data_IF_143154376001
#
_entry.id   IF_143154376001
#
_cell.length_a   1.000
_cell.length_b   1.000
_cell.length_c   1.000
_cell.angle_alpha   90.00
_cell.angle_beta   90.00
_cell.angle_gamma   90.00
#
_symmetry.space_group_name_H-M   'P 1'
#
loop_
_entity.id
_entity.type
_entity.pdbx_description
1 polymer ?
2 non-polymer ?
3 non-polymer ?
4 water ?
#
# COMPACT_ATOMS: atom_id res chain seq x y z
N UNK A 21 -16.56 21.72 6.03
CA UNK A 21 -15.75 20.56 5.56
C UNK A 21 -14.76 20.12 6.64
N UNK A 22 -13.64 19.50 6.22
CA UNK A 22 -12.66 19.00 7.17
C UNK A 22 -11.80 20.11 7.72
N UNK A 23 -11.89 20.34 9.01
CA UNK A 23 -11.08 21.36 9.67
C UNK A 23 -10.05 20.75 10.61
N UNK A 24 -10.33 19.55 11.12
CA UNK A 24 -9.42 18.89 12.04
C UNK A 24 -9.46 17.38 11.85
N UNK A 25 -8.28 16.79 11.66
CA UNK A 25 -8.17 15.38 11.36
C UNK A 25 -7.33 14.66 12.41
N UNK A 26 -7.89 13.58 12.95
CA UNK A 26 -7.12 12.67 13.78
C UNK A 26 -6.34 11.71 12.88
N UNK A 27 -5.03 11.67 13.07
CA UNK A 27 -4.18 10.78 12.30
C UNK A 27 -4.03 9.49 13.10
N UNK A 28 -4.87 8.51 12.77
CA UNK A 28 -4.92 7.26 13.53
C UNK A 28 -3.86 6.30 12.98
N UNK A 29 -2.61 6.70 13.07
CA UNK A 29 -1.51 5.86 12.63
C UNK A 29 -0.21 6.44 13.18
N UNK A 30 0.92 5.99 12.64
CA UNK A 30 2.22 6.34 13.19
C UNK A 30 3.28 6.33 12.09
N UNK A 31 4.52 6.58 12.48
CA UNK A 31 5.65 6.47 11.58
C UNK A 31 5.53 7.28 10.29
N UNK A 32 6.04 6.73 9.20
CA UNK A 32 6.15 7.51 7.97
C UNK A 32 4.78 7.91 7.41
N UNK A 33 3.80 7.01 7.44
CA UNK A 33 2.51 7.37 6.84
C UNK A 33 1.80 8.46 7.65
N UNK A 34 2.01 8.49 8.96
CA UNK A 34 1.38 9.53 9.78
C UNK A 34 1.97 10.87 9.42
N UNK A 35 3.29 10.90 9.19
CA UNK A 35 3.97 12.11 8.72
C UNK A 35 3.47 12.52 7.33
N UNK A 36 3.34 11.55 6.44
CA UNK A 36 2.79 11.78 5.11
C UNK A 36 1.42 12.43 5.21
N UNK A 37 0.58 11.93 6.11
CA UNK A 37 -0.76 12.46 6.27
C UNK A 37 -0.73 13.86 6.87
N UNK A 38 0.13 14.07 7.86
CA UNK A 38 0.29 15.38 8.47
C UNK A 38 0.70 16.43 7.45
N UNK A 39 1.62 16.07 6.56
CA UNK A 39 2.09 16.99 5.53
C UNK A 39 0.94 17.39 4.61
N UNK A 40 0.12 16.43 4.19
CA UNK A 40 -1.02 16.72 3.33
C UNK A 40 -2.02 17.64 4.05
N UNK A 41 -2.24 17.36 5.33
CA UNK A 41 -3.16 18.16 6.12
C UNK A 41 -2.67 19.60 6.20
N UNK A 42 -1.41 19.77 6.59
CA UNK A 42 -0.85 21.11 6.72
C UNK A 42 -0.94 21.90 5.40
N UNK A 43 -0.70 21.23 4.27
CA UNK A 43 -0.82 21.91 2.97
C UNK A 43 -2.23 22.44 2.73
N UNK A 44 -3.23 21.72 3.24
CA UNK A 44 -4.63 22.08 3.01
C UNK A 44 -5.16 22.97 4.14
N UNK A 45 -4.32 23.26 5.13
CA UNK A 45 -4.71 24.12 6.24
C UNK A 45 -5.59 23.41 7.25
N UNK A 46 -5.49 22.08 7.27
CA UNK A 46 -6.26 21.25 8.17
C UNK A 46 -5.50 21.00 9.47
N UNK A 47 -6.14 21.25 10.60
CA UNK A 47 -5.51 20.99 11.90
C UNK A 47 -5.33 19.50 12.14
N UNK A 48 -4.25 19.15 12.85
CA UNK A 48 -3.91 17.76 13.05
C UNK A 48 -3.95 17.38 14.53
N UNK A 49 -4.39 16.17 14.76
CA UNK A 49 -4.39 15.56 16.07
C UNK A 49 -3.60 14.27 15.94
N UNK A 50 -2.47 14.19 16.62
CA UNK A 50 -1.65 12.98 16.57
C UNK A 50 -1.96 12.12 17.79
N UNK A 51 -2.66 11.01 17.55
CA UNK A 51 -2.81 9.99 18.59
C UNK A 51 -1.61 9.06 18.54
N UNK A 52 -1.04 8.75 19.71
CA UNK A 52 0.19 8.00 19.78
C UNK A 52 0.26 7.13 21.04
N UNK A 53 1.07 6.08 20.97
CA UNK A 53 1.33 5.26 22.15
C UNK A 53 2.41 5.94 22.99
N UNK A 54 2.60 5.45 24.22
CA UNK A 54 3.62 6.00 25.10
C UNK A 54 5.02 5.85 24.50
N UNK A 55 5.18 4.93 23.56
CA UNK A 55 6.49 4.68 22.95
C UNK A 55 6.78 5.62 21.77
N UNK A 56 5.75 6.33 21.31
CA UNK A 56 5.87 7.14 20.10
C UNK A 56 5.79 8.64 20.40
N UNK A 57 6.03 9.02 21.64
CA UNK A 57 6.04 10.43 22.01
C UNK A 57 7.05 11.23 21.19
N UNK A 58 8.10 10.57 20.71
CA UNK A 58 9.18 11.24 19.99
C UNK A 58 9.06 11.13 18.46
N UNK A 59 7.95 10.61 17.96
CA UNK A 59 7.75 10.53 16.52
C UNK A 59 7.77 11.92 15.94
N UNK A 60 8.38 12.05 14.76
CA UNK A 60 8.48 13.35 14.11
C UNK A 60 7.10 14.00 13.97
N UNK A 61 6.13 13.26 13.44
CA UNK A 61 4.84 13.86 13.16
C UNK A 61 4.13 14.28 14.46
N UNK A 62 4.36 13.54 15.54
CA UNK A 62 3.81 13.90 16.84
C UNK A 62 4.37 15.24 17.30
N UNK A 63 5.67 15.43 17.07
CA UNK A 63 6.35 16.67 17.43
C UNK A 63 5.88 17.84 16.56
N UNK A 64 5.42 17.53 15.35
CA UNK A 64 4.93 18.54 14.42
C UNK A 64 3.44 18.82 14.55
N UNK A 65 2.69 17.94 15.20
CA UNK A 65 1.23 18.04 15.21
C UNK A 65 0.72 19.21 16.06
N UNK A 66 -0.47 19.70 15.72
CA UNK A 66 -1.09 20.80 16.44
C UNK A 66 -1.55 20.37 17.82
N UNK A 67 -2.11 19.17 17.91
CA UNK A 67 -2.55 18.59 19.18
C UNK A 67 -2.09 17.14 19.24
N UNK A 68 -1.70 16.69 20.45
CA UNK A 68 -1.32 15.29 20.64
C UNK A 68 -2.12 14.64 21.77
N UNK A 69 -2.45 13.37 21.58
CA UNK A 69 -3.17 12.61 22.59
C UNK A 69 -2.59 11.21 22.69
N UNK A 70 -2.15 10.84 23.88
CA UNK A 70 -1.62 9.49 24.12
C UNK A 70 -2.79 8.53 24.29
N UNK A 71 -2.87 7.51 23.42
CA UNK A 71 -4.02 6.61 23.41
C UNK A 71 -3.76 5.24 24.04
N UNK A 72 -2.60 5.07 24.67
CA UNK A 72 -2.31 3.83 25.35
C UNK A 72 -0.84 3.50 25.45
N UNK A 73 -0.53 2.34 26.04
CA UNK A 73 0.84 1.82 26.17
C UNK A 73 1.39 1.34 24.83
N UNK A 74 2.63 0.87 24.83
CA UNK A 74 3.36 0.56 23.59
C UNK A 74 2.67 -0.46 22.67
N UNK A 75 2.21 -1.59 23.22
CA UNK A 75 1.67 -2.62 22.31
C UNK A 75 0.53 -2.10 21.44
N UNK A 76 0.58 -2.44 20.16
CA UNK A 76 -0.43 -2.01 19.18
C UNK A 76 -1.85 -2.29 19.68
N UNK A 77 -2.06 -3.51 20.17
CA UNK A 77 -3.38 -3.95 20.63
C UNK A 77 -3.97 -2.95 21.61
N UNK A 78 -3.10 -2.26 22.35
CA UNK A 78 -3.54 -1.37 23.43
C UNK A 78 -3.56 0.10 23.04
N UNK A 79 -3.08 0.41 21.83
CA UNK A 79 -2.97 1.78 21.38
C UNK A 79 -3.58 2.00 19.99
N UNK A 80 -2.85 1.63 18.95
CA UNK A 80 -3.26 1.96 17.59
C UNK A 80 -4.43 1.10 17.10
N UNK A 81 -4.70 0.02 17.81
CA UNK A 81 -5.87 -0.82 17.55
C UNK A 81 -6.95 -0.59 18.61
N UNK A 82 -6.73 0.39 19.50
CA UNK A 82 -7.68 0.71 20.57
C UNK A 82 -8.82 1.59 20.04
N UNK A 83 -9.88 0.97 19.56
CA UNK A 83 -10.95 1.68 18.88
C UNK A 83 -11.63 2.73 19.76
N UNK A 84 -11.94 2.38 21.02
CA UNK A 84 -12.58 3.39 21.87
C UNK A 84 -11.69 4.59 22.16
N UNK A 85 -10.38 4.37 22.37
CA UNK A 85 -9.48 5.47 22.72
C UNK A 85 -9.30 6.45 21.54
N UNK A 86 -9.24 5.91 20.34
CA UNK A 86 -9.03 6.74 19.16
C UNK A 86 -10.27 7.59 18.89
N UNK A 87 -11.43 6.99 19.09
CA UNK A 87 -12.67 7.70 18.87
C UNK A 87 -12.84 8.78 19.95
N UNK A 88 -12.43 8.48 21.17
CA UNK A 88 -12.47 9.45 22.26
C UNK A 88 -11.53 10.63 21.99
N UNK A 89 -10.40 10.36 21.34
CA UNK A 89 -9.48 11.44 20.96
C UNK A 89 -10.15 12.37 19.96
N UNK A 90 -10.89 11.80 19.02
CA UNK A 90 -11.65 12.58 18.06
C UNK A 90 -12.70 13.44 18.77
N UNK A 91 -13.30 12.88 19.82
CA UNK A 91 -14.38 13.57 20.52
C UNK A 91 -13.88 14.75 21.36
N UNK A 92 -12.89 14.51 22.23
CA UNK A 92 -12.39 15.55 23.11
C UNK A 92 -11.71 16.72 22.37
N UNK A 93 -11.15 16.44 21.19
CA UNK A 93 -10.51 17.49 20.40
C UNK A 93 -11.48 18.18 19.44
N UNK A 94 -12.68 17.63 19.29
CA UNK A 94 -13.66 18.17 18.35
C UNK A 94 -13.19 18.04 16.91
N UNK A 95 -12.58 16.91 16.59
CA UNK A 95 -12.12 16.64 15.22
C UNK A 95 -13.32 16.35 14.31
N UNK A 96 -13.12 16.47 13.00
CA UNK A 96 -14.17 16.19 12.03
C UNK A 96 -14.01 14.82 11.37
N UNK A 97 -12.79 14.30 11.35
CA UNK A 97 -12.52 13.13 10.55
C UNK A 97 -11.31 12.38 11.06
N UNK A 98 -11.21 11.11 10.69
CA UNK A 98 -10.12 10.25 11.12
C UNK A 98 -9.49 9.59 9.92
N UNK A 99 -8.18 9.75 9.78
CA UNK A 99 -7.45 9.09 8.70
C UNK A 99 -6.70 7.90 9.30
N UNK A 100 -7.02 6.67 8.84
CA UNK A 100 -6.45 5.45 9.39
C UNK A 100 -5.10 4.99 8.79
N UNK A 101 -4.52 5.75 7.88
CA UNK A 101 -3.32 5.33 7.16
C UNK A 101 -3.47 3.98 6.52
N UNK A 102 -2.43 3.17 6.61
CA UNK A 102 -2.48 1.79 6.16
C UNK A 102 -2.16 0.88 7.35
N UNK A 103 -2.53 -0.39 7.24
CA UNK A 103 -2.36 -1.32 8.33
C UNK A 103 -3.33 -0.98 9.46
N UNK A 104 -3.00 -1.44 10.66
CA UNK A 104 -3.79 -1.18 11.85
C UNK A 104 -5.30 -1.30 11.59
N UNK A 105 -6.04 -0.21 11.73
CA UNK A 105 -7.51 -0.27 11.65
C UNK A 105 -8.07 0.18 10.31
N UNK A 106 -7.21 0.34 9.30
CA UNK A 106 -7.62 0.99 8.06
C UNK A 106 -8.60 0.16 7.24
N UNK A 107 -8.52 -1.16 7.38
CA UNK A 107 -9.46 -2.06 6.73
C UNK A 107 -10.28 -2.85 7.74
N UNK A 108 -10.46 -2.24 8.90
CA UNK A 108 -11.33 -2.80 9.93
C UNK A 108 -12.71 -2.15 9.81
N UNK A 109 -13.68 -2.93 9.37
CA UNK A 109 -15.02 -2.39 9.10
C UNK A 109 -15.74 -1.97 10.37
N UNK A 110 -15.56 -2.73 11.45
CA UNK A 110 -16.19 -2.38 12.73
C UNK A 110 -15.72 -0.98 13.17
N UNK A 111 -14.45 -0.67 12.94
CA UNK A 111 -13.90 0.64 13.26
C UNK A 111 -14.50 1.74 12.39
N UNK A 112 -14.63 1.47 11.09
CA UNK A 112 -15.20 2.45 10.17
C UNK A 112 -16.65 2.70 10.52
N UNK A 113 -17.36 1.63 10.86
CA UNK A 113 -18.74 1.71 11.28
C UNK A 113 -18.85 2.62 12.50
N UNK A 114 -18.03 2.31 13.51
CA UNK A 114 -18.05 3.02 14.77
C UNK A 114 -17.73 4.50 14.57
N UNK A 115 -16.78 4.79 13.69
CA UNK A 115 -16.38 6.17 13.43
C UNK A 115 -17.54 6.97 12.86
N UNK A 116 -18.23 6.41 11.87
CA UNK A 116 -19.34 7.13 11.23
C UNK A 116 -20.53 7.25 12.15
N UNK A 117 -20.76 6.21 12.97
CA UNK A 117 -21.87 6.24 13.91
C UNK A 117 -21.66 7.29 14.99
N UNK A 118 -20.41 7.63 15.25
CA UNK A 118 -20.07 8.62 16.26
C UNK A 118 -20.03 10.02 15.65
N UNK A 119 -20.35 10.12 14.36
CA UNK A 119 -20.52 11.41 13.71
C UNK A 119 -19.26 11.99 13.10
N UNK A 120 -18.20 11.20 13.03
CA UNK A 120 -16.95 11.65 12.40
C UNK A 120 -16.85 11.09 10.99
N UNK A 121 -16.10 11.77 10.14
CA UNK A 121 -15.88 11.29 8.78
C UNK A 121 -14.70 10.34 8.76
N UNK A 122 -14.94 9.13 8.28
CA UNK A 122 -13.89 8.16 8.10
C UNK A 122 -13.24 8.42 6.75
N UNK A 123 -11.94 8.68 6.74
CA UNK A 123 -11.24 8.97 5.49
C UNK A 123 -10.87 7.65 4.81
N UNK A 124 -11.82 7.15 4.02
CA UNK A 124 -11.69 5.87 3.36
C UNK A 124 -13.08 5.47 2.87
N UNK A 125 -13.27 4.18 2.59
CA UNK A 125 -14.60 3.78 2.10
C UNK A 125 -15.62 3.60 3.22
N UNK A 126 -16.88 3.42 2.82
CA UNK A 126 -17.93 3.10 3.76
C UNK A 126 -17.65 1.73 4.36
N UNK A 127 -18.17 1.49 5.55
CA UNK A 127 -17.96 0.23 6.24
C UNK A 127 -18.44 -0.94 5.40
N UNK A 128 -19.65 -0.83 4.85
CA UNK A 128 -20.23 -1.91 4.06
C UNK A 128 -19.27 -2.34 2.94
N UNK A 129 -18.61 -1.37 2.31
CA UNK A 129 -17.69 -1.68 1.21
C UNK A 129 -16.38 -2.29 1.72
N UNK A 130 -15.90 -1.82 2.86
CA UNK A 130 -14.70 -2.39 3.46
C UNK A 130 -14.94 -3.86 3.76
N UNK A 131 -16.12 -4.17 4.30
CA UNK A 131 -16.46 -5.54 4.65
C UNK A 131 -16.67 -6.41 3.42
N UNK A 132 -17.20 -5.82 2.35
CA UNK A 132 -17.42 -6.55 1.11
C UNK A 132 -16.09 -7.03 0.53
N UNK A 133 -15.11 -6.14 0.51
CA UNK A 133 -13.80 -6.46 -0.03
C UNK A 133 -12.85 -6.97 1.05
N UNK A 134 -13.39 -7.13 2.26
CA UNK A 134 -12.61 -7.63 3.38
C UNK A 134 -12.68 -9.15 3.46
N UNK A 135 -13.50 -9.74 2.61
CA UNK A 135 -13.68 -11.19 2.58
C UNK A 135 -13.33 -11.70 1.19
N UNK A 136 -12.26 -12.49 1.09
CA UNK A 136 -11.73 -12.90 -0.20
C UNK A 136 -12.81 -13.44 -1.13
N UNK A 137 -13.74 -14.23 -0.60
CA UNK A 137 -14.75 -14.87 -1.43
C UNK A 137 -15.76 -13.85 -1.97
N UNK A 138 -16.33 -13.04 -1.08
CA UNK A 138 -17.30 -12.03 -1.49
C UNK A 138 -16.67 -10.92 -2.34
N UNK A 139 -15.37 -10.71 -2.16
CA UNK A 139 -14.65 -9.74 -2.99
C UNK A 139 -14.65 -10.25 -4.44
N UNK A 140 -14.17 -11.48 -4.62
CA UNK A 140 -14.06 -12.08 -5.94
C UNK A 140 -15.41 -12.13 -6.64
N UNK A 141 -16.46 -12.37 -5.88
CA UNK A 141 -17.80 -12.37 -6.44
C UNK A 141 -18.17 -10.98 -6.97
N UNK A 142 -17.88 -9.96 -6.19
CA UNK A 142 -18.18 -8.59 -6.60
C UNK A 142 -17.36 -8.21 -7.83
N UNK A 143 -16.10 -8.64 -7.86
CA UNK A 143 -15.23 -8.36 -9.00
C UNK A 143 -15.71 -9.08 -10.27
N UNK A 144 -16.05 -10.36 -10.15
CA UNK A 144 -16.54 -11.10 -11.31
C UNK A 144 -17.81 -10.42 -11.86
N UNK A 145 -18.71 -10.03 -10.97
CA UNK A 145 -19.93 -9.35 -11.40
C UNK A 145 -19.58 -8.08 -12.15
N UNK A 146 -18.55 -7.37 -11.66
CA UNK A 146 -18.20 -6.06 -12.18
C UNK A 146 -17.48 -6.13 -13.54
N UNK A 147 -16.93 -7.29 -13.87
CA UNK A 147 -16.21 -7.46 -15.12
C UNK A 147 -14.71 -7.38 -14.96
N UNK A 148 -14.22 -7.47 -13.73
CA UNK A 148 -12.79 -7.49 -13.47
C UNK A 148 -12.32 -8.94 -13.54
N UNK A 149 -11.23 -9.20 -14.27
CA UNK A 149 -10.84 -10.59 -14.48
C UNK A 149 -10.35 -11.22 -13.18
N UNK A 150 -10.80 -12.45 -12.92
CA UNK A 150 -10.45 -13.15 -11.70
C UNK A 150 -9.73 -14.46 -12.00
N UNK A 151 -9.03 -14.97 -11.00
CA UNK A 151 -8.43 -16.30 -11.12
C UNK A 151 -9.55 -17.32 -11.33
N UNK A 152 -9.47 -18.08 -12.43
CA UNK A 152 -10.42 -19.19 -12.59
C UNK A 152 -10.41 -20.08 -11.35
N UNK A 153 -11.58 -20.36 -10.80
CA UNK A 153 -11.67 -21.11 -9.56
C UNK A 153 -13.00 -21.82 -9.39
N UNK A 154 -13.32 -22.13 -8.14
CA UNK A 154 -14.52 -22.90 -7.83
C UNK A 154 -15.78 -22.03 -7.82
N UNK A 155 -15.59 -20.72 -7.79
CA UNK A 155 -16.70 -19.78 -7.89
C UNK A 155 -17.83 -20.12 -6.93
N UNK A 160 -17.79 -30.37 -0.58
CA UNK A 160 -16.84 -31.41 -0.17
C UNK A 160 -17.30 -32.80 -0.60
N UNK A 161 -17.56 -32.95 -1.90
CA UNK A 161 -17.80 -34.26 -2.49
C UNK A 161 -16.63 -34.58 -3.43
N UNK A 162 -16.20 -35.83 -3.45
CA UNK A 162 -14.98 -36.20 -4.17
C UNK A 162 -15.04 -35.92 -5.68
N UNK A 163 -15.93 -36.61 -6.38
CA UNK A 163 -15.92 -36.59 -7.84
C UNK A 163 -16.24 -35.18 -8.36
N UNK A 164 -17.00 -34.43 -7.57
CA UNK A 164 -17.32 -33.06 -7.92
C UNK A 164 -16.04 -32.22 -7.98
N UNK A 165 -15.37 -32.12 -6.84
CA UNK A 165 -14.18 -31.27 -6.71
C UNK A 165 -12.99 -31.80 -7.51
N UNK A 166 -13.02 -33.08 -7.86
CA UNK A 166 -12.06 -33.63 -8.81
C UNK A 166 -12.40 -33.09 -10.18
N UNK A 167 -13.68 -32.88 -10.44
CA UNK A 167 -14.14 -32.35 -11.71
C UNK A 167 -13.77 -30.88 -11.84
N UNK A 168 -13.89 -30.13 -10.75
CA UNK A 168 -13.62 -28.70 -10.80
C UNK A 168 -12.12 -28.45 -10.88
N UNK A 169 -11.35 -29.28 -10.17
CA UNK A 169 -9.90 -29.22 -10.26
C UNK A 169 -9.48 -29.44 -11.70
N UNK A 170 -10.12 -30.42 -12.33
CA UNK A 170 -9.83 -30.80 -13.70
C UNK A 170 -10.19 -29.67 -14.68
N UNK A 171 -11.34 -29.06 -14.46
CA UNK A 171 -11.78 -27.93 -15.27
C UNK A 171 -10.78 -26.79 -15.17
N UNK A 172 -10.45 -26.43 -13.93
CA UNK A 172 -9.55 -25.32 -13.65
C UNK A 172 -8.14 -25.59 -14.16
N UNK A 173 -7.67 -26.83 -13.97
CA UNK A 173 -6.35 -27.23 -14.43
C UNK A 173 -5.28 -27.11 -13.36
N UNK A 174 -4.58 -28.21 -13.10
CA UNK A 174 -3.51 -28.22 -12.10
C UNK A 174 -2.29 -27.46 -12.61
N UNK A 175 -1.50 -26.89 -11.68
CA UNK A 175 -1.74 -26.99 -10.24
C UNK A 175 -2.83 -26.06 -9.73
N UNK A 176 -3.53 -26.49 -8.68
CA UNK A 176 -4.50 -25.65 -8.00
C UNK A 176 -4.07 -25.45 -6.54
N UNK A 177 -4.95 -24.88 -5.73
CA UNK A 177 -4.58 -24.46 -4.39
C UNK A 177 -5.82 -24.31 -3.49
N UNK A 178 -5.89 -25.14 -2.46
CA UNK A 178 -7.02 -25.12 -1.53
C UNK A 178 -6.79 -24.05 -0.47
N UNK A 179 -7.81 -23.23 -0.23
CA UNK A 179 -7.69 -22.11 0.71
C UNK A 179 -9.04 -21.76 1.32
N UNK A 191 -1.38 -26.31 -1.88
CA UNK A 191 -1.13 -26.45 -3.32
C UNK A 191 -1.17 -27.91 -3.74
N UNK A 192 -2.10 -28.24 -4.63
CA UNK A 192 -2.20 -29.58 -5.17
C UNK A 192 -1.72 -29.59 -6.62
N UNK A 193 -0.86 -30.55 -6.95
CA UNK A 193 -0.33 -30.64 -8.30
C UNK A 193 -0.87 -31.86 -9.06
N UNK A 194 -1.47 -32.82 -8.35
CA UNK A 194 -2.15 -33.94 -9.00
C UNK A 194 -3.43 -34.35 -8.27
N UNK A 195 -4.32 -35.03 -8.98
CA UNK A 195 -5.64 -35.33 -8.45
C UNK A 195 -5.69 -36.54 -7.52
N UNK A 196 -4.66 -37.39 -7.55
CA UNK A 196 -4.57 -38.46 -6.57
C UNK A 196 -4.18 -37.90 -5.19
N UNK A 197 -3.88 -36.60 -5.15
CA UNK A 197 -3.56 -35.93 -3.89
C UNK A 197 -4.57 -34.82 -3.55
N UNK A 198 -5.74 -34.86 -4.17
CA UNK A 198 -6.76 -33.85 -3.88
C UNK A 198 -7.30 -34.06 -2.46
N UNK A 199 -7.01 -33.10 -1.59
CA UNK A 199 -7.32 -33.24 -0.16
C UNK A 199 -7.62 -31.88 0.47
N UNK A 200 -8.15 -31.91 1.69
CA UNK A 200 -8.56 -30.69 2.38
C UNK A 200 -7.55 -30.27 3.45
N UNK A 220 -11.19 -23.85 -4.08
CA UNK A 220 -9.99 -24.01 -4.88
C UNK A 220 -9.86 -22.90 -5.91
N UNK A 221 -8.75 -22.89 -6.62
CA UNK A 221 -8.55 -21.98 -7.74
C UNK A 221 -7.20 -22.26 -8.40
N UNK A 222 -6.97 -21.64 -9.55
CA UNK A 222 -5.75 -21.88 -10.31
C UNK A 222 -4.53 -21.35 -9.58
N UNK A 223 -3.47 -22.17 -9.49
CA UNK A 223 -2.21 -21.70 -8.96
C UNK A 223 -1.31 -21.24 -10.09
N UNK A 224 -0.92 -19.97 -10.04
CA UNK A 224 -0.05 -19.42 -11.07
C UNK A 224 1.40 -19.52 -10.61
N UNK A 225 2.22 -20.17 -11.42
CA UNK A 225 3.57 -20.53 -11.02
C UNK A 225 4.48 -19.32 -10.95
N UNK A 226 4.45 -18.52 -12.01
CA UNK A 226 5.39 -17.41 -12.13
C UNK A 226 4.72 -16.15 -12.64
N UNK A 227 3.82 -15.58 -11.82
CA UNK A 227 3.14 -14.33 -12.12
C UNK A 227 3.91 -13.15 -11.56
N UNK A 228 3.58 -11.97 -12.05
CA UNK A 228 4.08 -10.73 -11.45
C UNK A 228 2.98 -10.16 -10.58
N UNK A 229 3.36 -9.27 -9.68
CA UNK A 229 2.40 -8.51 -8.89
C UNK A 229 2.21 -7.16 -9.54
N UNK A 230 1.09 -6.97 -10.22
CA UNK A 230 0.79 -5.71 -10.86
C UNK A 230 -0.52 -5.19 -10.30
N UNK A 231 -0.50 -3.96 -9.79
CA UNK A 231 -1.66 -3.42 -9.09
C UNK A 231 -2.05 -2.06 -9.64
N UNK A 232 -3.36 -1.81 -9.66
CA UNK A 232 -3.90 -0.59 -10.25
C UNK A 232 -4.42 0.36 -9.16
N UNK A 233 -3.92 1.59 -9.21
CA UNK A 233 -4.35 2.64 -8.29
C UNK A 233 -5.63 3.28 -8.79
N UNK A 234 -6.60 3.44 -7.90
CA UNK A 234 -7.81 4.15 -8.26
C UNK A 234 -8.16 5.22 -7.24
N UNK A 235 -9.00 6.16 -7.69
CA UNK A 235 -9.68 7.11 -6.84
C UNK A 235 -11.14 7.11 -7.25
N UNK A 236 -12.04 7.16 -6.27
CA UNK A 236 -13.45 7.35 -6.54
C UNK A 236 -14.01 8.37 -5.56
N UNK A 237 -14.96 9.19 -6.01
CA UNK A 237 -15.49 10.26 -5.18
C UNK A 237 -17.00 10.16 -4.99
N UNK A 238 -17.56 11.08 -4.22
CA UNK A 238 -18.98 11.08 -3.92
C UNK A 238 -19.79 11.80 -5.01
N UNK A 239 -19.12 12.12 -6.12
CA UNK A 239 -19.78 12.75 -7.26
C UNK A 239 -19.95 11.76 -8.41
N UNK A 240 -19.72 10.48 -8.16
CA UNK A 240 -19.93 9.45 -9.17
C UNK A 240 -18.76 9.25 -10.12
N UNK A 241 -17.63 9.87 -9.81
CA UNK A 241 -16.44 9.73 -10.64
C UNK A 241 -15.51 8.65 -10.09
N UNK A 242 -14.81 7.96 -10.99
CA UNK A 242 -13.77 7.02 -10.62
C UNK A 242 -12.69 7.03 -11.69
N UNK A 243 -11.44 7.23 -11.27
CA UNK A 243 -10.30 7.23 -12.19
C UNK A 243 -9.28 6.16 -11.81
N UNK A 244 -8.49 5.73 -12.79
CA UNK A 244 -7.36 4.85 -12.54
C UNK A 244 -6.07 5.61 -12.83
N UNK A 245 -5.08 5.38 -11.98
CA UNK A 245 -3.81 6.08 -12.05
C UNK A 245 -2.68 5.10 -12.40
N UNK A 246 -2.75 4.56 -13.61
CA UNK A 246 -1.78 3.58 -14.10
C UNK A 246 -1.59 2.46 -13.08
N UNK A 247 -0.44 1.81 -13.10
CA UNK A 247 -0.23 0.64 -12.26
C UNK A 247 1.15 0.66 -11.60
N UNK A 248 1.34 -0.26 -10.66
CA UNK A 248 2.62 -0.46 -10.02
C UNK A 248 2.99 -1.94 -10.08
N UNK A 249 4.27 -2.23 -10.22
CA UNK A 249 4.76 -3.60 -10.15
C UNK A 249 5.48 -3.76 -8.83
N UNK A 250 5.06 -4.74 -8.04
CA UNK A 250 5.62 -4.93 -6.70
C UNK A 250 6.04 -6.40 -6.54
N UNK A 251 6.69 -6.93 -7.57
CA UNK A 251 6.99 -8.35 -7.62
C UNK A 251 8.15 -8.75 -6.74
N UNK A 252 9.02 -7.80 -6.46
CA UNK A 252 10.15 -8.07 -5.58
C UNK A 252 9.66 -8.15 -4.16
N UNK A 253 9.40 -9.38 -3.70
CA UNK A 253 8.88 -9.60 -2.36
C UNK A 253 9.64 -10.72 -1.65
N UNK A 254 9.56 -10.69 -0.33
CA UNK A 254 10.04 -11.79 0.50
C UNK A 254 8.89 -12.16 1.41
N UNK A 255 8.50 -13.43 1.40
CA UNK A 255 7.38 -13.87 2.22
C UNK A 255 6.18 -12.97 2.00
N UNK A 256 5.93 -12.64 0.73
CA UNK A 256 4.76 -11.84 0.36
C UNK A 256 4.82 -10.42 0.92
N UNK A 257 5.97 -10.02 1.45
CA UNK A 257 6.17 -8.64 1.93
C UNK A 257 7.02 -7.88 0.92
N UNK A 258 6.47 -6.78 0.42
CA UNK A 258 7.10 -6.05 -0.67
C UNK A 258 8.40 -5.39 -0.22
N UNK A 259 9.37 -5.34 -1.13
CA UNK A 259 10.67 -4.78 -0.82
C UNK A 259 10.97 -3.59 -1.73
N UNK A 260 10.69 -3.76 -3.01
CA UNK A 260 10.86 -2.71 -4.01
C UNK A 260 9.61 -2.63 -4.87
N UNK A 261 9.15 -1.41 -5.14
CA UNK A 261 8.03 -1.21 -6.04
C UNK A 261 8.42 -0.24 -7.15
N UNK A 262 7.70 -0.30 -8.27
CA UNK A 262 7.99 0.60 -9.37
C UNK A 262 6.72 0.93 -10.14
N UNK A 263 6.80 2.00 -10.92
CA UNK A 263 5.70 2.41 -11.78
C UNK A 263 6.27 3.23 -12.96
N UNK A 264 5.72 3.03 -14.16
CA UNK A 264 4.69 2.03 -14.46
C UNK A 264 5.26 0.62 -14.39
N UNK A 265 4.45 -0.38 -14.72
CA UNK A 265 4.93 -1.76 -14.78
C UNK A 265 5.52 -2.04 -16.16
N UNK A 266 6.79 -2.48 -16.19
CA UNK A 266 7.42 -2.77 -17.49
C UNK A 266 6.60 -3.73 -18.33
N UNK A 267 6.56 -3.51 -19.63
CA UNK A 267 5.85 -4.40 -20.53
C UNK A 267 4.40 -4.02 -20.74
N UNK A 268 3.82 -3.31 -19.77
CA UNK A 268 2.42 -2.92 -19.87
C UNK A 268 2.25 -1.76 -20.85
N UNK A 269 1.54 -2.03 -21.93
CA UNK A 269 1.20 -0.99 -22.90
C UNK A 269 0.10 -0.09 -22.37
N UNK A 270 -0.02 1.09 -22.95
CA UNK A 270 -1.10 2.01 -22.59
C UNK A 270 -2.46 1.37 -22.91
N UNK A 271 -2.51 0.63 -24.00
CA UNK A 271 -3.74 -0.02 -24.42
C UNK A 271 -4.21 -1.01 -23.36
N UNK A 272 -3.28 -1.82 -22.85
CA UNK A 272 -3.59 -2.77 -21.78
C UNK A 272 -3.95 -2.02 -20.50
N UNK A 273 -3.21 -0.94 -20.23
CA UNK A 273 -3.47 -0.09 -19.08
C UNK A 273 -4.90 0.44 -19.08
N UNK A 274 -5.38 0.89 -20.24
CA UNK A 274 -6.71 1.48 -20.32
C UNK A 274 -7.82 0.42 -20.15
N UNK A 275 -7.58 -0.78 -20.64
CA UNK A 275 -8.56 -1.86 -20.46
C UNK A 275 -8.70 -2.25 -18.99
N UNK A 276 -7.61 -2.69 -18.37
CA UNK A 276 -7.68 -3.18 -17.00
C UNK A 276 -8.00 -2.04 -16.04
N UNK A 277 -7.59 -0.83 -16.41
CA UNK A 277 -7.83 0.34 -15.59
C UNK A 277 -9.30 0.71 -15.58
N UNK A 278 -9.92 0.72 -16.75
CA UNK A 278 -11.31 1.09 -16.86
C UNK A 278 -12.24 0.05 -16.21
N UNK A 279 -11.84 -1.22 -16.24
CA UNK A 279 -12.59 -2.24 -15.54
C UNK A 279 -12.53 -1.98 -14.03
N UNK A 280 -11.38 -1.53 -13.55
CA UNK A 280 -11.21 -1.22 -12.14
C UNK A 280 -12.03 0.02 -11.74
N UNK A 281 -12.05 1.03 -12.60
CA UNK A 281 -12.85 2.23 -12.32
C UNK A 281 -14.34 1.88 -12.29
N UNK A 282 -14.82 1.14 -13.29
CA UNK A 282 -16.21 0.73 -13.29
C UNK A 282 -16.56 -0.09 -12.05
N UNK A 283 -15.67 -0.99 -11.65
CA UNK A 283 -15.89 -1.76 -10.43
C UNK A 283 -16.09 -0.83 -9.24
N UNK A 284 -15.29 0.23 -9.16
CA UNK A 284 -15.45 1.23 -8.11
C UNK A 284 -16.88 1.75 -8.09
N UNK A 285 -17.36 2.18 -9.25
CA UNK A 285 -18.72 2.70 -9.36
C UNK A 285 -19.77 1.65 -8.99
N UNK A 286 -19.60 0.42 -9.45
CA UNK A 286 -20.57 -0.63 -9.17
C UNK A 286 -20.70 -0.88 -7.67
N UNK A 287 -19.58 -0.90 -6.96
CA UNK A 287 -19.61 -1.24 -5.53
C UNK A 287 -19.76 -0.01 -4.62
N UNK A 288 -19.85 1.17 -5.24
CA UNK A 288 -20.05 2.39 -4.47
C UNK A 288 -18.80 2.77 -3.71
N UNK A 289 -17.65 2.60 -4.37
CA UNK A 289 -16.37 2.88 -3.72
C UNK A 289 -16.18 4.36 -3.44
N UNK A 290 -15.39 4.65 -2.40
CA UNK A 290 -15.10 6.01 -1.99
C UNK A 290 -13.65 6.06 -1.55
N UNK A 291 -12.89 7.02 -2.08
CA UNK A 291 -11.54 7.24 -1.61
C UNK A 291 -10.48 6.60 -2.48
N UNK A 292 -9.28 6.47 -1.94
CA UNK A 292 -8.21 5.78 -2.64
C UNK A 292 -8.35 4.28 -2.41
N UNK A 293 -7.95 3.52 -3.42
CA UNK A 293 -7.94 2.07 -3.29
C UNK A 293 -7.03 1.49 -4.33
N UNK A 294 -6.64 0.23 -4.13
CA UNK A 294 -5.79 -0.48 -5.08
C UNK A 294 -6.37 -1.84 -5.40
N UNK A 295 -6.48 -2.14 -6.68
CA UNK A 295 -6.81 -3.48 -7.14
C UNK A 295 -5.49 -4.22 -7.42
N UNK A 296 -5.21 -5.25 -6.63
CA UNK A 296 -3.99 -6.04 -6.81
C UNK A 296 -4.26 -7.25 -7.71
N UNK A 297 -3.38 -7.46 -8.68
CA UNK A 297 -3.50 -8.60 -9.59
C UNK A 297 -2.24 -9.47 -9.61
N UNK A 298 -2.43 -10.75 -9.90
CA UNK A 298 -1.35 -11.58 -10.39
C UNK A 298 -1.38 -11.45 -11.92
N UNK A 299 -0.23 -11.19 -12.51
CA UNK A 299 -0.15 -10.94 -13.94
C UNK A 299 0.77 -11.93 -14.62
N UNK A 300 0.21 -12.79 -15.48
CA UNK A 300 0.99 -13.84 -16.11
C UNK A 300 0.54 -14.09 -17.55
N UNK A 301 1.52 -14.42 -18.38
CA UNK A 301 1.33 -14.53 -19.83
C UNK A 301 0.27 -13.58 -20.38
N UNK A 302 0.36 -12.32 -19.99
CA UNK A 302 -0.43 -11.26 -20.60
C UNK A 302 -1.83 -11.08 -20.05
N UNK A 303 -2.21 -11.88 -19.06
CA UNK A 303 -3.55 -11.77 -18.48
C UNK A 303 -3.50 -11.36 -17.01
N UNK A 304 -4.51 -10.60 -16.59
CA UNK A 304 -4.65 -10.15 -15.20
C UNK A 304 -5.61 -11.04 -14.41
N UNK A 305 -5.27 -11.31 -13.15
CA UNK A 305 -6.16 -12.08 -12.28
C UNK A 305 -6.22 -11.46 -10.89
N UNK A 306 -7.41 -10.94 -10.54
CA UNK A 306 -7.63 -10.24 -9.27
C UNK A 306 -7.29 -11.11 -8.07
N UNK A 307 -6.66 -10.51 -7.05
CA UNK A 307 -6.42 -11.24 -5.81
C UNK A 307 -6.86 -10.50 -4.55
N UNK A 308 -6.94 -9.17 -4.63
CA UNK A 308 -7.27 -8.39 -3.44
C UNK A 308 -7.47 -6.95 -3.81
N UNK A 309 -8.40 -6.30 -3.13
CA UNK A 309 -8.47 -4.85 -3.16
C UNK A 309 -8.06 -4.33 -1.79
N UNK A 310 -7.07 -3.46 -1.77
CA UNK A 310 -6.71 -2.77 -0.55
C UNK A 310 -7.53 -1.51 -0.51
N UNK A 311 -8.50 -1.48 0.40
CA UNK A 311 -9.43 -0.38 0.48
C UNK A 311 -8.88 0.68 1.41
N UNK A 312 -7.80 1.32 0.96
CA UNK A 312 -7.04 2.23 1.78
C UNK A 312 -5.92 2.75 0.92
N UNK A 313 -5.16 3.71 1.45
CA UNK A 313 -3.94 4.14 0.80
C UNK A 313 -2.92 3.02 0.95
N UNK A 314 -2.00 2.91 0.01
CA UNK A 314 -0.95 1.89 0.09
C UNK A 314 0.40 2.49 0.40
N UNK A 315 1.27 1.68 1.00
CA UNK A 315 2.62 2.09 1.32
C UNK A 315 3.29 2.69 0.10
N UNK A 316 3.16 2.01 -1.04
CA UNK A 316 3.95 2.38 -2.22
C UNK A 316 3.26 3.40 -3.12
N UNK A 317 2.31 4.15 -2.57
CA UNK A 317 1.61 5.14 -3.38
C UNK A 317 2.54 6.18 -4.01
N UNK A 318 3.67 6.49 -3.38
CA UNK A 318 4.50 7.56 -3.96
C UNK A 318 5.00 7.32 -5.40
N UNK A 319 5.24 6.08 -5.80
CA UNK A 319 5.75 5.87 -7.14
C UNK A 319 4.71 6.32 -8.17
N UNK A 320 3.45 6.11 -7.85
CA UNK A 320 2.36 6.53 -8.72
C UNK A 320 2.27 8.05 -8.75
N UNK A 321 2.43 8.68 -7.59
CA UNK A 321 2.45 10.15 -7.51
C UNK A 321 3.51 10.72 -8.45
N UNK A 322 4.69 10.11 -8.46
CA UNK A 322 5.80 10.60 -9.26
C UNK A 322 5.51 10.54 -10.76
N UNK A 323 4.83 9.49 -11.23
CA UNK A 323 4.63 9.34 -12.67
C UNK A 323 3.33 9.95 -13.21
N UNK A 324 2.43 10.37 -12.33
CA UNK A 324 1.17 10.97 -12.78
C UNK A 324 0.98 12.42 -12.32
N UNK A 325 1.79 12.87 -11.36
CA UNK A 325 1.63 14.20 -10.80
C UNK A 325 0.43 14.34 -9.87
N UNK A 326 -0.09 13.22 -9.37
CA UNK A 326 -1.23 13.29 -8.45
C UNK A 326 -0.75 13.21 -7.02
N UNK A 327 -1.36 14.00 -6.14
CA UNK A 327 -1.15 13.87 -4.69
C UNK A 327 -2.27 13.00 -4.12
N UNK A 328 -1.97 11.73 -3.87
CA UNK A 328 -3.02 10.78 -3.50
C UNK A 328 -3.58 10.99 -2.09
N UNK A 329 -2.74 11.41 -1.15
CA UNK A 329 -3.23 11.65 0.19
C UNK A 329 -4.11 12.91 0.22
N UNK A 330 -3.71 13.96 -0.49
CA UNK A 330 -4.57 15.14 -0.58
C UNK A 330 -5.90 14.82 -1.23
N UNK A 331 -5.89 13.99 -2.28
CA UNK A 331 -7.15 13.58 -2.92
C UNK A 331 -8.01 12.79 -1.93
N UNK A 332 -7.38 11.99 -1.08
CA UNK A 332 -8.13 11.30 -0.03
C UNK A 332 -8.89 12.27 0.84
N UNK A 333 -8.20 13.30 1.29
CA UNK A 333 -8.78 14.29 2.20
C UNK A 333 -9.88 15.08 1.52
N UNK A 334 -9.63 15.49 0.28
CA UNK A 334 -10.60 16.23 -0.50
C UNK A 334 -11.85 15.38 -0.78
N UNK A 335 -11.64 14.12 -1.15
CA UNK A 335 -12.76 13.22 -1.42
C UNK A 335 -13.58 13.00 -0.15
N UNK A 336 -12.90 12.83 0.98
CA UNK A 336 -13.56 12.63 2.27
C UNK A 336 -14.41 13.84 2.66
N UNK A 337 -13.96 15.04 2.29
CA UNK A 337 -14.69 16.28 2.60
C UNK A 337 -15.90 16.46 1.69
N UNK A 338 -16.03 15.60 0.68
CA UNK A 338 -17.16 15.71 -0.23
C UNK A 338 -16.81 16.23 -1.63
N UNK A 339 -15.55 16.59 -1.85
CA UNK A 339 -15.15 17.18 -3.14
C UNK A 339 -14.99 16.13 -4.22
N UNK A 340 -15.09 16.55 -5.48
CA UNK A 340 -14.79 15.61 -6.56
C UNK A 340 -13.29 15.45 -6.74
N UNK A 341 -12.90 14.34 -7.35
CA UNK A 341 -11.51 14.15 -7.77
C UNK A 341 -11.11 15.39 -8.58
N UNK A 342 -9.91 15.92 -8.32
CA UNK A 342 -9.52 17.22 -8.87
C UNK A 342 -9.10 17.21 -10.34
N UNK A 343 -9.34 16.10 -11.02
CA UNK A 343 -8.94 15.96 -12.42
C UNK A 343 -9.79 14.89 -13.08
N UNK A 344 -9.74 14.81 -14.40
CA UNK A 344 -10.48 13.79 -15.14
C UNK A 344 -9.52 12.73 -15.68
N UNK A 345 -10.05 11.58 -16.09
CA UNK A 345 -9.21 10.48 -16.55
C UNK A 345 -8.27 10.95 -17.65
N UNK A 346 -8.78 11.82 -18.53
CA UNK A 346 -8.01 12.30 -19.67
C UNK A 346 -6.86 13.24 -19.28
N UNK A 347 -6.87 13.73 -18.05
CA UNK A 347 -5.79 14.59 -17.58
C UNK A 347 -4.57 13.79 -17.16
N UNK A 348 -4.77 12.49 -16.96
CA UNK A 348 -3.71 11.65 -16.43
C UNK A 348 -2.89 11.02 -17.55
N UNK A 349 -1.61 11.37 -17.59
CA UNK A 349 -0.70 10.79 -18.57
C UNK A 349 0.56 10.34 -17.87
N UNK A 350 0.85 9.05 -17.97
CA UNK A 350 2.06 8.47 -17.42
C UNK A 350 3.28 9.15 -18.04
N UNK A 351 4.16 9.68 -17.20
CA UNK A 351 5.40 10.28 -17.68
C UNK A 351 6.58 9.81 -16.84
N UNK A 352 7.59 9.28 -17.50
CA UNK A 352 8.79 8.84 -16.82
C UNK A 352 8.55 7.55 -16.05
N UNK A 353 9.40 7.30 -15.08
CA UNK A 353 9.38 6.03 -14.35
C UNK A 353 9.84 6.30 -12.93
N UNK A 354 9.28 5.58 -11.97
CA UNK A 354 9.63 5.77 -10.57
C UNK A 354 9.85 4.45 -9.86
N UNK A 355 10.72 4.50 -8.84
CA UNK A 355 11.04 3.32 -8.06
C UNK A 355 11.05 3.64 -6.57
N UNK A 356 10.70 2.65 -5.75
CA UNK A 356 10.70 2.80 -4.30
C UNK A 356 11.40 1.64 -3.60
N UNK A 357 12.29 1.97 -2.68
CA UNK A 357 12.92 0.98 -1.82
C UNK A 357 12.46 1.19 -0.38
N UNK A 358 11.88 0.16 0.22
CA UNK A 358 11.50 0.20 1.62
C UNK A 358 12.71 -0.05 2.48
N UNK A 359 13.20 1.00 3.13
CA UNK A 359 14.35 0.88 4.00
C UNK A 359 13.89 0.50 5.41
N UNK A 360 14.33 -0.67 5.86
CA UNK A 360 13.92 -1.22 7.14
C UNK A 360 15.09 -1.35 8.09
N UNK A 361 14.82 -1.18 9.38
CA UNK A 361 15.79 -1.50 10.42
C UNK A 361 15.78 -3.01 10.64
N UNK A 362 16.57 -3.72 9.85
CA UNK A 362 16.67 -5.16 9.97
C UNK A 362 17.99 -5.63 9.36
N UNK A 363 18.43 -6.81 9.77
CA UNK A 363 19.63 -7.43 9.21
C UNK A 363 19.38 -7.77 7.74
N UNK A 364 20.32 -7.41 6.85
CA UNK A 364 20.02 -7.51 5.42
C UNK A 364 20.02 -8.95 4.86
N UNK A 365 20.61 -9.89 5.59
CA UNK A 365 20.60 -11.29 5.19
C UNK A 365 19.62 -12.06 6.06
N UNK A 366 19.73 -11.83 7.37
CA UNK A 366 18.94 -12.49 8.40
C UNK A 366 17.49 -11.97 8.51
N UNK A 367 17.30 -10.67 8.28
CA UNK A 367 15.97 -10.04 8.33
C UNK A 367 15.39 -9.93 9.76
N UNK A 368 16.26 -10.04 10.76
CA UNK A 368 15.85 -9.92 12.15
C UNK A 368 15.79 -8.43 12.45
N UNK A 369 14.75 -7.99 13.17
CA UNK A 369 14.67 -6.54 13.37
C UNK A 369 15.90 -5.97 14.07
N UNK A 370 16.18 -4.71 13.83
CA UNK A 370 17.32 -4.04 14.42
C UNK A 370 16.87 -2.72 15.05
N UNK A 371 16.15 -2.79 16.18
CA UNK A 371 15.74 -1.58 16.88
C UNK A 371 16.95 -0.91 17.50
N UNK A 372 16.86 0.38 17.81
CA UNK A 372 17.96 1.06 18.47
C UNK A 372 18.06 2.52 18.10
N UNK A 373 19.04 3.20 18.69
CA UNK A 373 19.24 4.62 18.45
C UNK A 373 19.94 4.88 17.13
N UNK A 374 19.38 5.76 16.31
CA UNK A 374 20.07 6.19 15.11
C UNK A 374 20.99 7.34 15.52
N UNK A 375 22.27 7.04 15.65
CA UNK A 375 23.25 8.01 16.08
C UNK A 375 23.49 9.04 15.01
N UNK A 376 23.41 8.60 13.76
CA UNK A 376 23.61 9.49 12.64
C UNK A 376 22.73 9.10 11.47
N UNK A 377 22.01 10.08 10.94
CA UNK A 377 21.25 9.88 9.73
C UNK A 377 21.79 10.83 8.69
N UNK A 378 22.08 10.32 7.51
CA UNK A 378 22.24 11.19 6.36
C UNK A 378 21.36 10.72 5.24
N UNK A 379 20.41 11.56 4.86
CA UNK A 379 19.44 11.21 3.86
C UNK A 379 19.87 11.84 2.54
N UNK A 380 19.64 11.12 1.43
CA UNK A 380 20.05 11.54 0.10
C UNK A 380 19.12 12.61 -0.45
N UNK A 381 19.53 13.26 -1.53
CA UNK A 381 18.70 14.22 -2.21
C UNK A 381 19.15 14.47 -3.62
N UNK A 382 18.81 15.65 -4.13
CA UNK A 382 19.12 16.00 -5.49
C UNK A 382 17.94 15.75 -6.40
N UNK A 383 18.15 15.98 -7.69
CA UNK A 383 17.09 15.83 -8.68
C UNK A 383 16.58 14.41 -8.73
N UNK A 384 15.24 14.27 -8.68
CA UNK A 384 14.59 12.99 -8.87
C UNK A 384 14.67 12.09 -7.66
N UNK A 385 15.05 12.63 -6.52
CA UNK A 385 15.15 11.87 -5.29
C UNK A 385 14.16 12.39 -4.26
N UNK A 386 13.31 11.49 -3.77
CA UNK A 386 12.31 11.82 -2.78
C UNK A 386 12.50 10.90 -1.59
N UNK A 387 12.36 11.47 -0.40
CA UNK A 387 12.63 10.78 0.85
C UNK A 387 11.41 10.92 1.76
N UNK A 388 10.73 9.82 2.01
CA UNK A 388 9.57 9.80 2.91
C UNK A 388 9.93 9.02 4.17
N UNK A 389 10.20 9.75 5.25
CA UNK A 389 10.65 9.12 6.48
C UNK A 389 10.45 10.00 7.69
N UNK A 390 10.13 9.35 8.80
CA UNK A 390 9.94 10.01 10.08
C UNK A 390 11.23 9.97 10.89
N UNK A 391 12.21 9.22 10.41
CA UNK A 391 13.44 9.05 11.17
C UNK A 391 14.33 10.30 11.12
N UNK A 392 14.97 10.58 12.23
CA UNK A 392 15.86 11.73 12.33
C UNK A 392 17.05 11.34 13.19
N UNK A 393 18.16 12.06 13.02
CA UNK A 393 19.33 11.84 13.83
C UNK A 393 19.03 11.92 15.30
N UNK A 394 19.31 10.84 16.03
CA UNK A 394 19.08 10.79 17.46
C UNK A 394 17.78 10.10 17.83
N UNK A 395 17.01 9.73 16.82
CA UNK A 395 15.76 9.02 17.02
C UNK A 395 16.04 7.56 17.33
N UNK A 396 15.27 7.01 18.26
CA UNK A 396 15.37 5.60 18.58
C UNK A 396 14.25 4.82 17.90
N UNK A 397 14.62 3.86 17.06
CA UNK A 397 13.64 2.99 16.42
C UNK A 397 13.15 1.93 17.42
N UNK A 398 11.86 1.94 17.74
CA UNK A 398 11.36 1.01 18.76
C UNK A 398 11.09 -0.40 18.21
N UNK A 399 10.93 -1.37 19.12
CA UNK A 399 10.70 -2.77 18.78
C UNK A 399 9.24 -3.13 18.51
N UNK A 400 8.31 -2.25 18.88
CA UNK A 400 6.90 -2.63 19.04
C UNK A 400 6.09 -2.70 17.75
N UNK A 401 6.60 -2.09 16.68
CA UNK A 401 5.84 -1.97 15.44
C UNK A 401 6.63 -2.56 14.28
N UNK A 402 6.31 -2.15 13.06
CA UNK A 402 7.02 -2.65 11.88
C UNK A 402 8.44 -2.09 11.87
N UNK A 403 9.26 -2.58 10.94
CA UNK A 403 10.67 -2.19 10.88
C UNK A 403 10.97 -1.09 9.86
N UNK A 404 9.95 -0.64 9.13
CA UNK A 404 10.15 0.42 8.14
C UNK A 404 10.62 1.71 8.78
N UNK A 405 11.73 2.24 8.30
CA UNK A 405 12.19 3.53 8.80
C UNK A 405 12.17 4.63 7.74
N UNK A 406 12.16 4.25 6.46
CA UNK A 406 12.11 5.22 5.37
C UNK A 406 11.70 4.58 4.04
N UNK A 407 11.10 5.39 3.19
CA UNK A 407 10.87 5.02 1.80
C UNK A 407 11.69 5.95 0.94
N UNK A 408 12.64 5.38 0.20
CA UNK A 408 13.46 6.14 -0.73
C UNK A 408 12.83 5.97 -2.10
N UNK A 409 12.48 7.08 -2.72
CA UNK A 409 11.75 7.05 -3.97
C UNK A 409 12.56 7.83 -5.00
N UNK A 410 12.78 7.24 -6.17
CA UNK A 410 13.45 7.96 -7.24
C UNK A 410 12.57 8.04 -8.47
N UNK A 411 12.85 9.05 -9.29
CA UNK A 411 12.11 9.25 -10.53
C UNK A 411 13.08 9.67 -11.61
N UNK A 412 12.86 9.16 -12.83
CA UNK A 412 13.66 9.56 -13.97
C UNK A 412 12.83 9.52 -15.24
N UNK A 413 13.37 10.07 -16.34
CA UNK A 413 12.63 10.05 -17.60
C UNK A 413 12.50 8.61 -18.14
N UNK A 414 13.40 7.73 -17.71
CA UNK A 414 13.30 6.31 -18.06
C UNK A 414 13.54 5.43 -16.85
N UNK A 415 13.21 4.15 -16.99
CA UNK A 415 13.41 3.17 -15.94
C UNK A 415 14.88 3.08 -15.58
N UNK A 416 15.73 3.16 -16.61
CA UNK A 416 17.16 3.00 -16.42
C UNK A 416 17.67 4.11 -15.50
N UNK A 417 17.22 5.33 -15.74
CA UNK A 417 17.63 6.49 -14.94
C UNK A 417 17.11 6.40 -13.52
N UNK A 418 15.85 5.98 -13.36
CA UNK A 418 15.30 5.82 -12.01
C UNK A 418 16.13 4.82 -11.22
N UNK A 419 16.53 3.73 -11.87
CA UNK A 419 17.34 2.71 -11.21
C UNK A 419 18.72 3.25 -10.81
N UNK A 420 19.41 3.89 -11.75
CA UNK A 420 20.74 4.44 -11.45
C UNK A 420 20.65 5.50 -10.35
N UNK A 421 19.59 6.28 -10.39
CA UNK A 421 19.34 7.30 -9.40
C UNK A 421 19.14 6.63 -8.01
N UNK A 422 18.38 5.54 -7.98
CA UNK A 422 18.20 4.83 -6.73
C UNK A 422 19.53 4.31 -6.19
N UNK A 423 20.34 3.75 -7.08
CA UNK A 423 21.65 3.21 -6.69
C UNK A 423 22.55 4.29 -6.08
N UNK A 424 22.58 5.46 -6.70
CA UNK A 424 23.40 6.54 -6.19
C UNK A 424 22.84 7.09 -4.88
N UNK A 425 21.52 7.20 -4.79
CA UNK A 425 20.89 7.68 -3.57
C UNK A 425 21.19 6.72 -2.39
N UNK A 426 21.08 5.42 -2.64
CA UNK A 426 21.36 4.44 -1.61
C UNK A 426 22.80 4.54 -1.12
N UNK A 427 23.75 4.76 -2.02
CA UNK A 427 25.14 4.82 -1.61
C UNK A 427 25.41 6.06 -0.75
N UNK A 428 24.66 7.14 -0.97
CA UNK A 428 24.81 8.35 -0.18
C UNK A 428 24.14 8.21 1.18
N UNK A 429 23.19 7.30 1.29
CA UNK A 429 22.39 7.17 2.50
C UNK A 429 23.19 6.53 3.65
N UNK A 430 23.15 7.17 4.81
CA UNK A 430 23.84 6.65 5.99
C UNK A 430 22.90 6.59 7.18
N UNK A 431 22.77 5.41 7.73
CA UNK A 431 21.97 5.19 8.92
C UNK A 431 22.86 4.43 9.90
N UNK A 432 23.47 5.16 10.82
CA UNK A 432 24.45 4.57 11.74
C UNK A 432 23.86 4.34 13.12
N UNK A 433 24.13 3.16 13.67
CA UNK A 433 23.64 2.79 14.98
C UNK A 433 22.76 1.56 14.92
N UNK A 434 22.17 1.29 13.76
CA UNK A 434 21.36 0.10 13.56
C UNK A 434 21.65 -0.50 12.19
N UNK A 435 21.24 -1.75 11.98
CA UNK A 435 21.40 -2.39 10.67
C UNK A 435 20.22 -2.03 9.78
N UNK A 436 20.46 -1.91 8.48
CA UNK A 436 19.36 -1.72 7.55
C UNK A 436 19.44 -2.72 6.41
N UNK A 437 18.37 -2.82 5.62
CA UNK A 437 18.35 -3.68 4.45
C UNK A 437 18.89 -2.98 3.20
N UNK A 438 19.60 -1.87 3.37
CA UNK A 438 20.18 -1.17 2.21
C UNK A 438 21.07 -2.10 1.38
N UNK A 439 21.88 -2.95 2.04
CA UNK A 439 22.66 -3.84 1.17
C UNK A 439 21.79 -4.74 0.29
N UNK A 440 20.61 -5.14 0.77
CA UNK A 440 19.73 -5.98 -0.04
C UNK A 440 19.20 -5.19 -1.26
N UNK A 441 18.77 -3.97 -1.03
CA UNK A 441 18.33 -3.12 -2.12
C UNK A 441 19.41 -3.02 -3.20
N UNK A 442 20.65 -2.83 -2.77
CA UNK A 442 21.75 -2.65 -3.67
C UNK A 442 22.00 -3.91 -4.51
N UNK A 443 21.76 -5.07 -3.91
CA UNK A 443 21.91 -6.34 -4.61
C UNK A 443 20.80 -6.51 -5.66
N UNK A 444 19.59 -6.08 -5.29
CA UNK A 444 18.47 -6.16 -6.22
C UNK A 444 18.68 -5.25 -7.42
N UNK A 445 19.10 -4.01 -7.16
CA UNK A 445 19.20 -3.01 -8.21
C UNK A 445 20.24 -3.36 -9.25
N UNK A 446 21.28 -4.11 -8.86
CA UNK A 446 22.33 -4.46 -9.80
C UNK A 446 22.11 -5.84 -10.42
N UNK A 447 20.97 -6.46 -10.09
CA UNK A 447 20.61 -7.77 -10.63
C UNK A 447 20.23 -7.64 -12.11
N UNK A 448 20.92 -8.36 -12.97
CA UNK A 448 20.71 -8.25 -14.41
C UNK A 448 19.28 -8.52 -14.84
N UNK A 449 18.62 -9.47 -14.18
CA UNK A 449 17.24 -9.77 -14.47
C UNK A 449 16.33 -8.61 -14.06
N UNK A 450 16.55 -8.05 -12.87
CA UNK A 450 15.79 -6.88 -12.46
C UNK A 450 15.99 -5.73 -13.45
N UNK A 451 17.21 -5.57 -13.93
CA UNK A 451 17.51 -4.47 -14.86
C UNK A 451 16.79 -4.66 -16.19
N UNK A 452 16.64 -5.91 -16.62
CA UNK A 452 15.84 -6.23 -17.79
C UNK A 452 14.38 -5.93 -17.50
N UNK A 453 13.96 -6.26 -16.28
CA UNK A 453 12.62 -5.98 -15.82
C UNK A 453 11.70 -7.17 -15.98
N UNK A 454 10.55 -7.13 -15.31
CA UNK A 454 9.53 -8.15 -15.50
C UNK A 454 9.74 -9.41 -14.70
N UNK A 455 10.57 -9.36 -13.67
CA UNK A 455 10.78 -10.54 -12.82
C UNK A 455 9.54 -10.85 -11.99
N UNK A 456 9.30 -12.13 -11.74
CA UNK A 456 8.06 -12.58 -11.13
C UNK A 456 8.10 -12.55 -9.59
N UNK A 457 6.99 -12.93 -8.96
CA UNK A 457 6.84 -12.75 -7.52
C UNK A 457 7.69 -13.70 -6.67
N UNK A 458 8.28 -14.71 -7.30
CA UNK A 458 9.12 -15.65 -6.57
C UNK A 458 10.61 -15.37 -6.74
N UNK A 459 10.94 -14.41 -7.60
CA UNK A 459 12.33 -14.23 -8.00
C UNK A 459 13.25 -13.93 -6.83
N UNK A 460 12.83 -13.03 -5.95
CA UNK A 460 13.71 -12.57 -4.88
C UNK A 460 14.13 -13.73 -3.96
N UNK A 461 13.17 -14.50 -3.49
CA UNK A 461 13.46 -15.66 -2.67
C UNK A 461 14.36 -16.66 -3.41
N UNK A 462 14.03 -16.92 -4.68
CA UNK A 462 14.86 -17.75 -5.55
C UNK A 462 16.29 -17.22 -5.59
N UNK A 463 16.43 -15.93 -5.87
CA UNK A 463 17.73 -15.31 -6.02
C UNK A 463 18.54 -15.41 -4.74
N UNK A 464 17.88 -15.26 -3.60
CA UNK A 464 18.54 -15.34 -2.32
C UNK A 464 18.89 -16.78 -1.95
N UNK A 465 18.97 -17.65 -2.96
CA UNK A 465 19.36 -19.04 -2.76
C UNK A 465 20.38 -19.46 -3.80
#
# INVERSE_FOLDING_TARGET
>A
MGSSHHHHHHSSGLVPRGSHMLEKVVIANRGEIALRILRACKELGIKTVAVHSTADRDLKHVLLADETICIGPAPSAKSYLNIPAIIAAAEVTGADAIHPGYGFLSENADFAEQVERSGFTFIGPTADVIRLMGDKVSAIKAMKKAGVPCVPGSDGPVSNDIAKNKEIAKRIGYPIIIKASGGGGGRGMRVVRSEDALEESIAMTKAEAKAAFNNDMVYMEKYLENPRHVEIQVLADTHGNAVYLAERDCSMQRRHQKVVEEAPAPGITEEVRRDIGSRCANACVEIGYRGAGTFEFLYENGEFYFIEMNTRIQVEHPVTEMITGVDLVKEQLRIAAGLPISFKQEDIKVKGHAMECRINAEDPKTFLPSPGKVNHLHSPGGLGVRWDSHVYGGYTVPPHYDSMIAKLITYGDTREVAIRRMQNALSETIIDGIKTNIPLHELILEDENFQKGGTNIHYLEKKLGMNE
#
